data_IF_305603767087
#
_entry.id   IF_305603767087
#
_cell.length_a   1.000
_cell.length_b   1.000
_cell.length_c   1.000
_cell.angle_alpha   90.00
_cell.angle_beta   90.00
_cell.angle_gamma   90.00
#
_symmetry.space_group_name_H-M   'P 1'
#
loop_
_entity.id
_entity.type
_entity.pdbx_description
1 polymer ?
#
# COMPACT_ATOMS: atom_id res chain seq x y z
N UNK A 1 18.14 -5.37 4.67
CA UNK A 1 16.90 -5.69 5.03
C UNK A 1 16.19 -5.46 4.08
N UNK A 2 15.40 -6.37 4.08
CA UNK A 2 14.79 -6.80 2.37
C UNK A 2 13.50 -5.53 1.68
N UNK A 3 13.26 -5.52 2.59
CA UNK A 3 11.63 -4.49 2.51
C UNK A 3 11.72 -3.39 4.24
N UNK A 4 12.13 -2.69 3.91
CA UNK A 4 11.74 -1.40 5.14
C UNK A 4 10.34 -0.51 4.65
N UNK A 5 9.60 -0.36 5.50
CA UNK A 5 8.51 0.83 5.00
C UNK A 5 9.23 2.01 5.02
N UNK A 6 9.74 2.89 6.11
CA UNK A 6 10.21 4.14 6.23
C UNK A 6 11.55 3.76 7.31
N UNK A 7 12.95 3.09 7.00
CA UNK A 7 13.54 3.45 7.60
C UNK A 7 14.49 4.80 8.57
N UNK A 8 14.24 5.15 8.12
CA UNK A 8 15.03 6.63 8.57
C UNK A 8 13.95 7.14 10.28
N UNK A 9 12.63 7.36 9.40
CA UNK A 9 11.43 7.17 10.49
C UNK A 9 11.23 6.56 11.32
N UNK A 10 11.42 4.79 11.47
CA UNK A 10 11.57 3.72 12.28
C UNK A 10 12.66 3.80 13.05
N UNK A 11 13.61 4.98 13.17
CA UNK A 11 14.76 5.15 13.66
C UNK A 11 15.79 3.88 13.36
N UNK A 12 15.69 3.42 12.29
CA UNK A 12 16.78 1.99 11.97
C UNK A 12 18.39 2.05 11.45
N UNK A 13 18.12 3.28 11.20
CA UNK A 13 19.60 3.97 10.20
C UNK A 13 19.46 5.30 10.35
N UNK A 14 20.41 6.22 10.54
CA UNK A 14 20.66 8.03 10.35
C UNK A 14 19.81 8.23 9.25
N UNK A 15 20.12 7.73 7.51
CA UNK A 15 19.91 8.15 6.70
C UNK A 15 19.92 7.27 5.90
N UNK A 16 19.26 7.09 4.35
CA UNK A 16 18.92 6.09 3.23
C UNK A 16 20.75 6.45 2.51
N UNK A 17 21.12 7.76 2.67
CA UNK A 17 22.83 7.97 1.95
C UNK A 17 23.67 7.14 3.14
N UNK A 18 23.53 7.29 3.88
CA UNK A 18 24.70 6.52 5.06
C UNK A 18 24.00 6.18 6.25
N UNK A 19 23.37 5.01 6.34
CA UNK A 19 23.11 3.64 7.67
C UNK A 19 23.69 3.99 9.11
N UNK A 20 24.72 4.37 9.19
CA UNK A 20 25.57 4.28 9.91
C UNK A 20 25.85 3.16 11.09
N UNK A 21 25.02 2.85 11.12
CA UNK A 21 24.50 1.34 11.90
C UNK A 21 25.56 -0.36 11.25
N UNK A 22 24.73 -1.12 12.01
CA UNK A 22 24.75 -2.40 11.09
C UNK A 22 23.33 -2.24 10.44
N UNK A 23 22.46 -2.01 9.75
CA UNK A 23 21.01 -2.40 9.11
C UNK A 23 21.89 -1.43 7.58
N UNK A 24 21.70 -2.12 6.57
CA UNK A 24 21.55 -1.67 5.19
C UNK A 24 20.25 -2.77 4.65
N UNK A 25 20.24 -2.10 3.30
CA UNK A 25 19.37 -2.79 2.37
C UNK A 25 18.39 -2.15 1.58
N UNK A 26 16.81 -2.28 0.97
CA UNK A 26 16.06 -1.98 0.13
C UNK A 26 14.65 -1.31 1.34
N UNK A 27 14.68 0.25 0.72
CA UNK A 27 13.01 0.65 1.17
C UNK A 27 12.08 0.30 0.40
N UNK A 28 11.04 0.36 0.94
CA UNK A 28 9.69 0.43 -0.07
C UNK A 28 8.67 1.37 -0.79
N UNK A 29 9.36 2.66 -0.27
CA UNK A 29 8.32 4.01 -0.75
C UNK A 29 6.94 3.98 -0.32
N UNK A 30 6.87 3.60 0.24
CA UNK A 30 5.08 2.79 0.51
C UNK A 30 3.88 4.26 0.96
N UNK A 31 4.39 4.67 1.76
CA UNK A 31 4.16 6.35 2.32
C UNK A 31 3.87 7.17 0.81
N UNK A 32 4.92 7.66 -0.22
CA UNK A 32 4.73 8.63 -1.05
C UNK A 32 3.98 8.16 -1.88
N UNK A 33 3.50 6.75 -2.04
CA UNK A 33 2.70 6.12 -3.32
C UNK A 33 1.30 6.37 -2.78
N UNK A 34 1.05 6.95 -1.97
CA UNK A 34 -0.18 6.98 -1.05
C UNK A 34 -1.12 8.05 -1.71
N UNK A 35 -0.79 8.93 -2.33
CA UNK A 35 -1.31 10.20 -3.26
C UNK A 35 -1.26 9.71 -4.96
N UNK A 36 -0.60 8.77 -5.32
CA UNK A 36 -0.59 7.82 -6.54
C UNK A 36 -2.34 7.24 -6.15
N UNK A 37 -2.38 6.33 -5.64
CA UNK A 37 -3.39 5.21 -5.25
C UNK A 37 -4.38 5.90 -4.90
N UNK A 38 -4.85 7.33 -4.47
CA UNK A 38 -6.13 7.70 -4.43
C UNK A 38 -6.12 8.56 -5.74
N UNK A 39 -5.16 8.72 -6.60
CA UNK A 39 -5.68 9.13 -7.97
C UNK A 39 -6.05 8.24 -8.79
N UNK A 40 -5.27 6.55 -8.86
CA UNK A 40 -5.77 5.16 -9.47
C UNK A 40 -7.19 5.14 -9.21
N UNK A 41 -7.88 5.15 -7.85
CA UNK A 41 -9.04 5.12 -7.04
C UNK A 41 -10.09 5.93 -7.85
N UNK A 42 -9.49 7.35 -7.80
CA UNK A 42 -10.45 8.42 -8.31
C UNK A 42 -10.74 8.02 -9.70
N UNK A 43 -9.43 7.71 -10.76
CA UNK A 43 -10.08 6.97 -12.41
C UNK A 43 -11.12 6.41 -12.12
N UNK A 44 -10.56 4.62 -11.18
CA UNK A 44 -11.82 4.25 -11.73
C UNK A 44 -12.64 3.84 -10.92
N UNK A 45 -13.27 4.91 -10.10
CA UNK A 45 -14.63 5.65 -9.11
C UNK A 45 -14.54 6.88 -9.77
N UNK A 46 -14.99 7.53 -10.88
CA UNK A 46 -15.14 9.11 -11.33
C UNK A 46 -15.90 9.70 -10.52
N UNK A 47 -16.88 9.85 -9.64
CA UNK A 47 -17.72 10.26 -9.04
C UNK A 47 -17.17 10.54 -7.22
N UNK A 48 -15.79 9.77 -6.92
CA UNK A 48 -15.34 9.13 -5.67
C UNK A 48 -14.98 10.86 -5.21
N UNK A 49 -15.82 10.96 -4.16
CA UNK A 49 -15.46 12.54 -3.30
C UNK A 49 -15.32 11.90 -1.36
N UNK A 50 -15.85 10.63 -1.34
CA UNK A 50 -15.33 10.27 -0.31
C UNK A 50 -14.76 8.89 0.12
N UNK A 51 -13.65 8.31 0.85
CA UNK A 51 -12.91 7.24 0.78
C UNK A 51 -12.54 6.91 2.75
N UNK A 52 -12.36 5.87 2.64
CA UNK A 52 -12.38 5.40 4.09
C UNK A 52 -11.18 4.73 4.48
N UNK A 53 -10.74 5.11 5.18
CA UNK A 53 -9.23 4.55 5.04
C UNK A 53 -8.50 4.17 6.21
N UNK A 54 -8.17 2.17 6.14
CA UNK A 54 -7.91 1.65 7.10
C UNK A 54 -6.37 1.96 7.31
N UNK A 55 -6.51 2.02 8.93
CA UNK A 55 -5.09 2.36 9.04
C UNK A 55 -4.55 2.08 10.55
N UNK A 56 -3.11 1.83 10.57
CA UNK A 56 -2.45 1.28 12.24
C UNK A 56 -2.39 2.06 12.92
N UNK A 57 -2.59 2.82 13.74
CA UNK A 57 -2.43 3.88 14.98
C UNK A 57 -0.82 3.90 15.80
N UNK A 58 -0.98 2.49 15.68
CA UNK A 58 0.90 2.05 16.42
C UNK A 58 1.65 2.20 15.62
N UNK A 59 1.37 1.93 14.74
CA UNK A 59 2.25 1.38 13.30
C UNK A 59 3.36 2.69 12.67
N UNK A 60 4.23 2.74 13.00
CA UNK A 60 4.78 4.18 12.40
C UNK A 60 4.43 4.55 11.60
N UNK A 61 4.90 3.35 10.13
CA UNK A 61 4.72 3.48 8.85
C UNK A 61 3.38 4.04 8.41
N UNK A 62 2.05 3.24 9.57
CA UNK A 62 0.54 3.22 9.18
C UNK A 62 0.58 5.38 9.42
N UNK A 63 0.87 5.27 10.45
CA UNK A 63 0.69 6.20 10.84
C UNK A 63 1.20 7.41 10.05
N UNK A 64 2.52 7.52 9.63
CA UNK A 64 2.93 8.76 8.67
C UNK A 64 2.50 8.07 7.30
N UNK A 65 2.09 7.14 7.00
CA UNK A 65 0.83 7.47 5.71
C UNK A 65 -0.01 7.78 5.78
N UNK A 66 -0.67 7.67 6.58
CA UNK A 66 -2.31 8.29 7.22
C UNK A 66 -2.36 9.78 7.32
N UNK A 67 -0.98 10.09 7.66
CA UNK A 67 -0.69 11.68 7.77
C UNK A 67 -0.37 12.11 6.67
N UNK A 68 0.69 11.79 5.50
CA UNK A 68 0.85 11.96 4.58
C UNK A 68 -0.07 12.19 3.35
N UNK A 69 -0.77 11.33 2.95
CA UNK A 69 -1.94 10.91 1.87
C UNK A 69 -3.08 12.50 2.38
N UNK A 70 -3.44 13.02 3.58
CA UNK A 70 -4.31 14.22 3.72
C UNK A 70 -4.01 15.15 2.30
N UNK A 71 -2.93 16.09 2.42
CA UNK A 71 -2.67 16.44 1.55
C UNK A 71 -2.96 16.24 -0.21
N UNK A 72 -2.68 15.13 -0.51
CA UNK A 72 -2.87 14.45 -1.86
C UNK A 72 -4.61 14.65 -2.01
N UNK A 73 -5.22 14.04 -0.64
CA UNK A 73 -6.38 14.02 -1.01
C UNK A 73 -7.57 15.03 -1.04
N UNK A 74 -6.84 16.00 -0.34
CA UNK A 74 -7.72 17.62 -0.51
C UNK A 74 -7.57 18.24 -1.78
N UNK A 75 -6.37 18.25 -2.38
CA UNK A 75 -6.00 18.40 -3.68
C UNK A 75 -6.94 17.72 -4.90
N UNK A 76 -7.42 16.42 -4.75
CA UNK A 76 -8.55 15.88 -5.60
C UNK A 76 -9.43 15.61 -4.86
N UNK A 77 -9.67 16.70 -4.27
CA UNK A 77 -11.21 16.62 -3.55
C UNK A 77 -12.29 16.18 -3.12
N UNK A 78 -10.97 14.65 -2.38
CA UNK A 78 -11.48 13.45 -2.03
C UNK A 78 -11.43 13.99 -0.11
N UNK A 79 -12.83 13.51 0.40
CA UNK A 79 -12.50 13.78 1.86
C UNK A 79 -12.16 11.90 2.34
N UNK A 80 -11.06 11.90 3.12
CA UNK A 80 -10.80 10.79 3.76
C UNK A 80 -11.65 10.84 5.66
N UNK A 81 -12.26 9.74 5.79
CA UNK A 81 -12.65 9.06 7.01
C UNK A 81 -11.75 8.18 7.43
N UNK A 82 -11.56 8.34 8.76
CA UNK A 82 -10.50 7.64 9.48
C UNK A 82 -11.22 6.51 10.16
N UNK A 83 -10.50 4.87 10.23
CA UNK A 83 -10.90 3.94 10.65
C UNK A 83 -9.74 3.40 10.92
N UNK A 84 -9.41 3.30 12.16
CA UNK A 84 -8.49 2.86 13.00
C UNK A 84 -8.61 1.56 13.44
N UNK A 85 -7.39 0.39 13.07
CA UNK A 85 -7.19 -0.75 13.18
C UNK A 85 -5.98 -1.03 14.19
N UNK A 86 -6.73 -1.29 15.29
CA UNK A 86 -5.97 -2.17 16.68
C UNK A 86 -4.81 -3.66 16.25
N UNK A 87 -6.20 -4.20 15.81
CA UNK A 87 -5.82 -5.57 15.93
C UNK A 87 -6.65 -5.90 14.64
N UNK A 88 -7.01 -7.37 14.18
CA UNK A 88 -7.47 -8.19 13.27
C UNK A 88 -8.99 -8.28 13.36
N UNK A 89 -9.16 -8.26 15.19
CA UNK A 89 -10.79 -8.19 15.63
C UNK A 89 -11.59 -6.66 15.44
N UNK A 90 -11.19 -5.60 15.18
CA UNK A 90 -11.50 -4.79 14.73
C UNK A 90 -12.24 -4.38 13.30
N UNK A 91 -11.61 -5.64 12.17
CA UNK A 91 -11.83 -5.22 10.79
C UNK A 91 -13.22 -5.53 10.45
N UNK A 92 -13.87 -6.85 11.44
CA UNK A 92 -15.92 -6.71 11.15
C UNK A 92 -16.22 -5.04 11.39
N UNK A 93 -16.07 -4.69 12.67
CA UNK A 93 -16.57 -3.64 13.19
C UNK A 93 -15.98 -1.83 11.85
N UNK A 94 -15.08 -1.76 11.45
CA UNK A 94 -14.63 -1.33 10.31
C UNK A 94 -15.27 -0.99 9.46
N UNK A 95 -15.57 -2.26 8.59
CA UNK A 95 -15.99 -2.05 7.64
C UNK A 95 -17.87 -1.71 7.44
N UNK A 96 -18.48 -2.65 8.88
CA UNK A 96 -19.57 -2.05 8.81
C UNK A 96 -19.81 -0.39 9.10
N UNK A 97 -18.75 0.01 9.47
CA UNK A 97 -18.38 1.64 10.09
C UNK A 97 -18.33 2.56 8.61
N UNK A 98 -17.69 1.79 7.68
CA UNK A 98 -17.51 2.23 6.09
C UNK A 98 -18.80 2.27 5.58
N UNK A 99 -19.46 1.02 5.91
CA UNK A 99 -20.60 1.31 4.83
C UNK A 99 -21.39 1.97 5.24
N UNK A 100 -21.81 2.40 6.65
CA UNK A 100 -22.49 3.55 7.35
C UNK A 100 -22.14 5.07 6.63
N UNK A 101 -21.01 4.81 6.80
CA UNK A 101 -20.21 6.28 6.58
C UNK A 101 -20.69 6.81 4.98
N UNK A 102 -21.09 5.61 4.38
CA UNK A 102 -21.50 6.20 2.94
C UNK A 102 -20.56 6.45 1.81
N UNK A 103 -19.02 6.27 2.10
CA UNK A 103 -17.86 6.43 1.70
C UNK A 103 -18.16 5.46 0.05
N UNK A 104 -17.46 5.96 -1.27
CA UNK A 104 -17.63 5.53 -2.18
C UNK A 104 -16.54 4.54 -2.36
N UNK A 105 -15.36 4.18 -1.70
CA UNK A 105 -14.03 3.30 -1.51
C UNK A 105 -13.53 3.36 -0.58
N UNK A 106 -12.50 2.60 -0.90
CA UNK A 106 -11.73 2.21 0.28
C UNK A 106 -10.42 2.25 0.37
N UNK A 107 -9.38 2.76 0.72
CA UNK A 107 -7.75 2.66 1.23
C UNK A 107 -6.85 2.05 2.41
N UNK A 108 -6.16 1.15 2.11
CA UNK A 108 -5.59 0.53 2.92
C UNK A 108 -4.37 0.85 3.12
N UNK A 109 -3.56 1.14 4.04
CA UNK A 109 -2.47 1.66 4.63
C UNK A 109 -1.67 0.68 4.69
N UNK A 110 -0.53 0.96 4.73
CA UNK A 110 0.44 0.01 4.65
C UNK A 110 0.80 -0.59 6.19
N UNK A 111 0.37 -1.81 6.73
CA UNK A 111 0.37 -2.43 8.27
C UNK A 111 0.85 -3.76 8.17
N UNK A 112 1.30 -4.29 9.62
CA UNK A 112 1.16 -5.81 9.65
C UNK A 112 -0.04 -6.51 9.93
N UNK A 113 -0.95 -5.56 10.70
CA UNK A 113 -2.22 -6.47 10.48
C UNK A 113 -2.71 -6.74 9.21
N UNK A 114 -2.88 -5.90 8.79
CA UNK A 114 -3.36 -5.74 6.83
C UNK A 114 -2.57 -6.87 5.84
N UNK A 115 -1.28 -7.22 6.28
CA UNK A 115 -0.46 -8.13 5.64
C UNK A 115 -0.55 -9.40 5.87
N UNK A 116 -1.35 -9.12 7.36
CA UNK A 116 -1.54 -11.11 8.07
C UNK A 116 -3.07 -11.48 7.71
N UNK A 117 -3.78 -10.23 7.29
CA UNK A 117 -5.31 -10.79 6.84
C UNK A 117 -5.76 -10.37 5.79
N UNK A 118 -5.27 -10.37 4.09
CA UNK A 118 -5.75 -10.10 2.95
C UNK A 118 -6.55 -10.37 2.39
N UNK A 119 -6.95 -11.80 2.87
CA UNK A 119 -8.10 -12.70 2.43
C UNK A 119 -9.08 -11.56 2.91
N UNK A 120 -9.16 -11.81 4.31
CA UNK A 120 -10.58 -11.20 4.99
C UNK A 120 -10.77 -10.07 4.86
N UNK A 121 -9.47 -9.23 4.49
CA UNK A 121 -9.64 -7.84 4.24
C UNK A 121 -10.74 -7.44 2.67
N UNK A 122 -9.86 -8.35 1.83
CA UNK A 122 -10.46 -8.64 0.02
C UNK A 122 -12.21 -8.94 0.10
N UNK A 123 -12.22 -9.98 1.20
CA UNK A 123 -13.54 -10.83 0.87
C UNK A 123 -15.01 -9.12 1.90
N UNK A 124 -14.12 -8.69 3.07
CA UNK A 124 -14.94 -7.70 3.34
C UNK A 124 -15.36 -6.76 2.61
N UNK A 125 -14.61 -6.34 1.76
CA UNK A 125 -14.67 -5.24 0.47
C UNK A 125 -15.38 -5.43 -0.53
N UNK A 126 -15.50 -6.64 -0.60
CA UNK A 126 -16.17 -7.27 -1.96
C UNK A 126 -17.66 -7.82 -1.33
N UNK A 127 -17.96 -8.14 -0.23
CA UNK A 127 -19.08 -7.97 0.34
C UNK A 127 -19.87 -6.71 0.85
N UNK A 128 -19.29 -5.83 1.43
CA UNK A 128 -19.61 -4.52 1.43
C UNK A 128 -19.78 -3.38 0.14
N UNK A 129 -18.97 -4.09 -1.02
CA UNK A 129 -19.64 -3.63 -2.20
C UNK A 129 -18.62 -2.38 -2.57
N UNK A 130 -17.59 -2.53 -1.77
CA UNK A 130 -16.50 -1.29 -1.28
C UNK A 130 -15.07 -1.45 -2.57
N UNK A 131 -15.20 -0.50 -3.81
CA UNK A 131 -14.18 -0.54 -4.16
C UNK A 131 -12.65 0.02 -3.62
N UNK A 132 -11.59 -0.80 -3.57
CA UNK A 132 -10.86 -1.03 -2.50
C UNK A 132 -9.16 -0.80 -3.42
N UNK A 133 -8.29 -0.28 -3.06
CA UNK A 133 -7.22 -0.08 -3.09
C UNK A 133 -6.26 -0.29 -2.47
N UNK A 134 -4.69 -0.88 -2.67
CA UNK A 134 -3.87 -1.46 -1.83
C UNK A 134 -1.99 -1.46 -1.80
N UNK A 135 -1.35 -1.22 -1.33
CA UNK A 135 -0.21 -1.03 -1.20
C UNK A 135 0.63 -1.81 -1.62
N UNK A 136 -0.06 -3.51 -1.87
CA UNK A 136 1.11 -4.38 -2.50
C UNK A 136 0.27 -5.27 -3.10
N UNK A 137 0.98 -6.01 -3.94
CA UNK A 137 0.02 -7.29 -5.03
C UNK A 137 -0.70 -8.15 -4.77
N UNK A 138 -0.08 -8.68 -3.39
CA UNK A 138 -0.64 -9.70 -3.18
C UNK A 138 -2.45 -9.86 -2.75
N UNK A 139 -3.04 -8.54 -1.81
CA UNK A 139 -4.08 -8.10 -2.22
C UNK A 139 -4.89 -8.35 -3.57
N UNK A 140 -4.37 -8.03 -4.79
CA UNK A 140 -4.96 -8.53 -5.86
C UNK A 140 -5.41 -9.47 -5.91
N UNK A 141 -4.40 -10.66 -5.62
CA UNK A 141 -4.32 -12.24 -6.08
C UNK A 141 -5.56 -12.44 -4.74
N UNK A 142 -5.40 -11.71 -3.67
CA UNK A 142 -6.71 -11.99 -2.32
C UNK A 142 -7.50 -11.76 -2.87
N UNK A 143 -8.25 -11.32 -4.15
CA UNK A 143 -9.61 -10.77 -4.60
C UNK A 143 -9.96 -9.48 -4.12
N UNK A 144 -8.54 -8.73 -3.90
CA UNK A 144 -8.78 -6.90 -4.40
C UNK A 144 -8.95 -6.41 -5.20
N UNK A 145 -9.71 -5.30 -5.74
CA UNK A 145 -9.58 -4.20 -6.68
C UNK A 145 -8.57 -3.98 -7.44
N UNK A 146 -8.09 -3.11 -7.13
CA UNK A 146 -6.68 -2.73 -7.55
C UNK A 146 -5.28 -2.05 -6.43
N UNK A 147 -4.29 -2.47 -6.46
CA UNK A 147 -3.02 -2.29 -6.00
C UNK A 147 -2.19 -1.43 -6.94
N UNK A 148 -1.66 -0.97 -6.05
CA UNK A 148 0.12 0.22 -6.87
C UNK A 148 1.11 0.29 -5.49
N UNK A 149 2.00 -0.31 -5.87
CA UNK A 149 3.12 -0.75 -4.61
C UNK A 149 4.30 -0.78 -5.81
N UNK A 150 5.79 -0.98 -4.68
CA UNK A 150 6.76 -1.31 -5.23
C UNK A 150 6.86 -2.86 -6.13
N UNK A 151 7.57 -3.03 -6.88
CA UNK A 151 7.55 -4.63 -6.98
C UNK A 151 8.45 -5.21 -5.87
N UNK A 152 7.61 -6.43 -4.91
CA UNK A 152 8.55 -6.95 -3.86
C UNK A 152 9.40 -8.14 -4.59
N UNK A 153 9.27 -8.66 -5.26
CA UNK A 153 10.32 -9.75 -6.52
C UNK A 153 11.09 -9.02 -6.88
N UNK A 154 11.30 -7.89 -7.61
CA UNK A 154 12.17 -7.46 -8.07
C UNK A 154 13.47 -6.54 -6.33
N UNK A 155 12.45 -6.46 -5.39
CA UNK A 155 13.29 -5.98 -4.26
C UNK A 155 13.93 -6.97 -3.39
N UNK A 156 13.24 -8.47 -3.68
CA UNK A 156 14.20 -9.31 -2.74
C UNK A 156 15.59 -10.03 -3.75
N UNK A 157 14.84 -9.60 -4.87
CA UNK A 157 16.04 -9.91 -6.20
C UNK A 157 17.32 -9.47 -5.79
N UNK A 158 17.35 -8.02 -5.67
CA UNK A 158 18.44 -6.75 -5.44
C UNK A 158 18.48 -7.15 -3.91
N UNK A 159 18.04 -7.49 -2.89
CA UNK A 159 18.41 -7.66 -1.39
C UNK A 159 19.38 -8.91 -1.64
N UNK A 160 19.47 -9.63 -2.60
CA UNK A 160 20.45 -10.31 -2.66
C UNK A 160 21.97 -10.31 -3.15
N UNK A 161 22.30 -8.86 -3.42
CA UNK A 161 23.34 -8.24 -3.87
C UNK A 161 23.92 -7.30 -2.56
N UNK A 162 22.99 -7.04 -1.65
CA UNK A 162 23.55 -6.63 -0.54
C UNK A 162 24.24 -7.66 0.05
N UNK A 163 23.05 -8.76 0.80
CA UNK A 163 23.69 -10.28 1.04
C UNK A 163 25.17 -10.57 0.20
N UNK A 164 25.59 -10.30 -1.08
CA UNK A 164 27.14 -10.52 -1.32
C UNK A 164 27.62 -9.99 -1.45
N UNK A 165 27.56 -8.54 -1.56
CA UNK A 165 28.32 -7.16 -0.69
C UNK A 165 28.96 -7.94 0.34
N UNK A 166 28.08 -8.01 1.44
CA UNK A 166 27.97 -8.02 2.81
C UNK A 166 29.20 -9.30 3.45
N UNK A 167 28.80 -10.17 2.81
CA UNK A 167 29.71 -11.78 2.75
C UNK A 167 31.27 -11.34 1.81
N UNK A 168 31.24 -10.55 1.23
CA UNK A 168 32.58 -10.28 0.67
C UNK A 168 33.14 -9.16 1.53
N UNK A 169 32.96 -8.72 2.89
CA UNK A 169 33.04 -7.79 3.45
C UNK A 169 33.08 -6.46 3.39
N UNK A 170 32.22 -6.37 3.26
CA UNK A 170 31.36 -4.75 2.77
C UNK A 170 30.72 -4.55 4.01
N UNK A 171 31.36 -3.08 4.69
CA UNK A 171 30.39 -2.88 6.01
C UNK A 171 28.57 -2.39 5.32
N UNK A 172 27.91 -3.19 6.41
CA UNK A 172 26.28 -2.19 6.45
C UNK A 172 26.27 -0.46 6.32
N UNK A 173 26.93 -0.15 7.45
CA UNK A 173 27.21 1.31 7.42
C UNK A 173 28.01 2.10 6.30
N UNK A 174 28.24 1.31 5.29
CA UNK A 174 29.14 1.92 3.92
C UNK A 174 27.88 2.02 2.88
N UNK A 175 27.22 0.82 2.83
CA UNK A 175 26.35 0.25 2.10
C UNK A 175 24.65 1.49 1.87
N UNK A 176 24.93 2.36 1.41
CA UNK A 176 22.99 3.31 0.91
C UNK A 176 22.23 2.52 0.85
N UNK A 177 21.23 2.56 1.55
CA UNK A 177 19.62 1.94 1.29
C UNK A 177 19.12 2.37 0.05
N UNK A 178 18.74 1.28 -1.20
CA UNK A 178 18.39 1.55 -2.09
C UNK A 178 16.91 1.66 -1.90
N UNK A 179 15.77 2.55 -2.90
CA UNK A 179 14.72 2.64 -3.38
C UNK A 179 14.43 1.89 -4.53
N UNK A 180 12.75 1.76 -4.32
CA UNK A 180 12.47 0.74 -5.40
C UNK A 180 12.69 1.86 -6.48
N UNK A 181 13.31 0.90 -8.04
CA UNK A 181 12.83 1.19 -9.47
C UNK A 181 11.76 1.43 -10.10
N UNK A 182 11.52 -0.18 -9.58
CA UNK A 182 9.92 -0.82 -10.49
C UNK A 182 9.10 -0.74 -9.37
N UNK A 183 7.48 -0.12 -10.03
CA UNK A 183 6.34 -0.21 -9.39
C UNK A 183 5.49 -0.74 -10.07
N UNK A 184 4.81 -1.36 -9.53
CA UNK A 184 3.83 -2.55 -10.31
C UNK A 184 2.28 -2.42 -9.81
N UNK A 185 1.39 -2.07 -11.00
CA UNK A 185 -0.05 -1.40 -11.12
C UNK A 185 -0.58 -3.07 -11.29
N UNK A 186 -1.74 -3.40 -10.27
CA UNK A 186 -2.34 -4.86 -10.72
C UNK A 186 -3.77 -4.43 -10.69
N UNK A 187 -4.77 -5.03 -11.40
CA UNK A 187 -6.09 -4.93 -11.60
C UNK A 187 -6.75 -5.82 -11.65
N UNK A 188 -7.97 -5.81 -10.86
CA UNK A 188 -8.47 -7.39 -10.53
C UNK A 188 -9.77 -6.90 -11.62
N UNK A 189 -9.98 -7.38 -12.71
CA UNK A 189 -10.79 -7.32 -13.53
C UNK A 189 -12.59 -8.37 -12.86
N UNK A 190 -12.13 -9.63 -12.47
CA UNK A 190 -13.44 -10.50 -11.78
C UNK A 190 -13.89 -9.71 -10.16
N UNK A 191 -12.96 -8.86 -10.00
CA UNK A 191 -13.29 -8.29 -8.47
C UNK A 191 -14.21 -6.47 -8.86
N UNK A 192 -13.41 -6.07 -9.94
CA UNK A 192 -14.54 -5.16 -10.56
C UNK A 192 -15.51 -5.34 -11.63
N UNK A 193 -15.86 -6.54 -11.85
CA UNK A 193 -16.73 -7.44 -12.54
C UNK A 193 -18.20 -7.50 -11.01
N UNK A 194 -17.80 -7.66 -10.16
CA UNK A 194 -18.17 -8.11 -9.36
C UNK A 194 -18.69 -7.43 -8.47
N UNK A 195 -18.44 -6.07 -8.49
CA UNK A 195 -18.39 -4.50 -8.21
C UNK A 195 -19.41 -3.52 -9.13
N UNK A 196 -20.09 -3.76 -10.31
CA UNK A 196 -20.29 -3.92 -11.08
C UNK A 196 -19.39 -2.31 -11.80
N UNK A 197 -18.39 -2.48 -11.61
CA UNK A 197 -17.31 -1.21 -12.24
C UNK A 197 -16.73 -1.66 -13.35
N UNK A 198 -16.57 -0.58 -14.64
CA UNK A 198 -15.71 -0.36 -15.43
C UNK A 198 -14.67 -0.07 -15.36
N UNK A 199 -13.38 -0.44 -15.39
CA UNK A 199 -12.27 -0.14 -15.32
C UNK A 199 -11.80 0.74 -16.65
N UNK A 200 -11.50 2.01 -16.13
CA UNK A 200 -11.39 2.80 -18.00
C UNK A 200 -10.14 2.28 -18.75
N UNK A 201 -9.54 2.18 -20.08
CA UNK A 201 -9.39 1.82 -20.57
C UNK A 201 -7.35 2.72 -20.30
N UNK A 202 -7.62 3.55 -20.02
CA UNK A 202 -6.23 4.40 -19.63
C UNK A 202 -5.28 3.14 -18.62
N UNK A 203 -6.92 3.01 -17.70
CA UNK A 203 -6.05 2.34 -16.39
C UNK A 203 -5.49 0.93 -16.61
N UNK A 204 -5.98 0.39 -17.57
CA UNK A 204 -5.83 -0.84 -18.08
C UNK A 204 -4.30 -1.27 -18.59
N UNK A 205 -4.93 0.08 -19.53
CA UNK A 205 -3.17 -0.05 -20.94
C UNK A 205 -1.94 -0.01 -19.69
N UNK A 206 -1.53 1.04 -18.53
CA UNK A 206 -1.24 1.06 -17.26
C UNK A 206 -1.12 0.05 -16.60
N UNK A 207 -1.80 -0.75 -16.55
CA UNK A 207 -1.51 -1.96 -15.83
C UNK A 207 -0.37 -3.12 -16.42
N UNK A 208 0.61 -3.09 -15.10
CA UNK A 208 1.41 -4.37 -15.38
C UNK A 208 1.10 -5.48 -15.46
N UNK A 209 0.03 -5.93 -14.92
CA UNK A 209 -0.83 -7.13 -14.61
C UNK A 209 -2.36 -6.85 -14.13
N UNK A 210 -3.22 -8.07 -15.15
CA UNK A 210 -4.70 -7.91 -14.91
C UNK A 210 -4.93 -9.26 -14.52
N UNK A 211 -5.78 -8.96 -13.74
CA UNK A 211 -6.97 -10.56 -13.43
C UNK A 211 -8.14 -10.45 -14.21
N UNK A 212 -7.97 -11.59 -14.77
CA UNK A 212 -9.31 -12.07 -15.45
C UNK A 212 -10.03 -12.94 -14.34
#
# INVERSE_FOLDING_TARGET
>A
MALAGEPVASGLVESLARPGGNVTGLSQMTVELGGKRLELLKEIVPKLSRVNVLWEPRTAISALAWKEIQLPARKLGIELYSLEILNASDLPKAFETAVRARAGALAIMPGPVFTANLKQIANHAATSHLPSIYNVGDFAEAGGLVTYGPDRADLFRRAATFVDKILKGAKPADLPIEQPTKFELVVNLKTAKALGITVPQSVRFRADRVIE
#
